data_IF_071417677910
#
_entry.id   IF_071417677910
#
_cell.length_a   1.000
_cell.length_b   1.000
_cell.length_c   1.000
_cell.angle_alpha   90.00
_cell.angle_beta   90.00
_cell.angle_gamma   90.00
#
_symmetry.space_group_name_H-M   'P 1'
#
loop_
_entity.id
_entity.type
_entity.pdbx_description
1 polymer ?
#
# COMPACT_ATOMS: atom_id res chain seq x y z
N UNK A 1 -5.37 -5.10 -3.39
CA UNK A 1 -4.50 -4.44 -4.29
C UNK A 1 -4.97 -3.89 -5.54
N UNK A 2 -4.72 -5.07 -6.65
CA UNK A 2 -4.95 -4.88 -7.78
C UNK A 2 -6.84 -4.39 -8.53
N UNK A 3 -7.93 -4.45 -7.93
CA UNK A 3 -8.97 -4.10 -8.03
C UNK A 3 -8.91 -2.34 -7.24
N UNK A 4 -8.10 -2.04 -6.15
CA UNK A 4 -8.04 -0.31 -5.93
C UNK A 4 -7.38 0.37 -7.25
N UNK A 5 -6.39 -0.05 -7.43
CA UNK A 5 -5.24 0.35 -8.79
C UNK A 5 -6.66 0.55 -9.54
N UNK A 6 -7.52 -0.32 -10.37
CA UNK A 6 -8.49 0.21 -11.26
C UNK A 6 -9.00 1.03 -10.79
N UNK A 7 -9.50 1.02 -9.74
CA UNK A 7 -10.90 1.58 -9.11
C UNK A 7 -10.27 3.42 -9.66
N UNK A 8 -9.27 3.69 -8.83
CA UNK A 8 -8.39 4.55 -8.78
C UNK A 8 -7.93 5.48 -9.86
N UNK A 9 -7.83 4.70 -10.83
CA UNK A 9 -7.35 5.20 -12.22
C UNK A 9 -8.36 5.27 -13.13
N UNK A 10 -9.74 4.66 -12.84
CA UNK A 10 -10.77 4.97 -13.53
C UNK A 10 -11.09 6.45 -13.30
N UNK A 11 -11.00 7.09 -11.93
CA UNK A 11 -11.43 8.34 -11.03
C UNK A 11 -10.45 9.55 -12.21
N UNK A 12 -9.22 8.82 -12.51
CA UNK A 12 -8.59 9.78 -13.24
C UNK A 12 -8.52 10.24 -14.88
N UNK A 13 -9.12 8.97 -15.16
CA UNK A 13 -9.36 8.79 -16.41
C UNK A 13 -7.93 9.36 -17.79
N UNK A 14 -7.44 10.42 -17.21
CA UNK A 14 -6.44 10.80 -18.25
C UNK A 14 -5.10 10.77 -17.92
N UNK A 15 -3.52 10.42 -17.33
CA UNK A 15 -2.72 11.30 -17.05
C UNK A 15 -1.88 12.14 -17.79
N UNK A 16 -1.12 13.46 -17.80
CA UNK A 16 -0.45 14.23 -18.04
C UNK A 16 0.44 13.24 -18.44
N UNK A 17 1.56 12.09 -17.55
CA UNK A 17 2.69 11.78 -18.31
C UNK A 17 2.95 10.32 -17.35
N UNK A 18 4.04 9.60 -17.93
CA UNK A 18 4.20 8.11 -16.80
C UNK A 18 4.47 9.07 -15.47
N UNK A 19 5.04 9.66 -14.89
CA UNK A 19 5.70 9.66 -13.88
C UNK A 19 3.95 9.92 -12.46
N UNK A 20 3.04 10.55 -13.46
CA UNK A 20 1.90 10.85 -12.78
C UNK A 20 0.97 9.58 -12.19
N UNK A 21 1.25 8.50 -12.78
CA UNK A 21 0.92 6.86 -12.31
C UNK A 21 1.83 6.25 -12.02
N UNK A 22 2.71 6.39 -12.04
CA UNK A 22 4.12 5.88 -11.32
C UNK A 22 3.54 6.50 -8.97
N UNK A 23 3.07 8.28 -9.26
CA UNK A 23 3.30 8.66 -8.38
C UNK A 23 1.68 8.07 -7.58
N UNK A 24 1.05 8.09 -8.28
CA UNK A 24 -0.37 7.29 -7.75
C UNK A 24 -0.65 5.99 -7.48
N UNK A 25 0.34 5.01 -8.03
CA UNK A 25 0.53 3.31 -7.92
C UNK A 25 1.48 3.32 -6.45
N UNK A 26 2.66 3.94 -6.48
CA UNK A 26 3.50 4.36 -5.63
C UNK A 26 2.61 4.88 -4.39
N UNK A 27 1.67 5.81 -4.76
CA UNK A 27 1.27 6.17 -3.29
C UNK A 27 0.25 4.47 -3.15
N UNK A 28 -0.84 4.26 -3.93
CA UNK A 28 -1.24 3.15 -3.21
C UNK A 28 -0.44 1.81 -2.43
N UNK A 29 0.99 1.46 -2.73
CA UNK A 29 1.37 0.59 -2.58
C UNK A 29 1.70 0.83 -0.76
N UNK A 30 2.09 2.57 -0.66
CA UNK A 30 2.75 2.81 0.66
C UNK A 30 1.04 2.80 1.55
N UNK A 31 0.19 3.37 1.25
CA UNK A 31 -1.09 3.05 2.06
C UNK A 31 -1.19 1.43 2.45
N UNK A 32 -1.23 0.77 1.75
CA UNK A 32 -1.44 -0.82 1.39
C UNK A 32 -0.32 -1.29 2.68
N UNK A 33 1.28 -0.83 2.68
CA UNK A 33 2.12 -1.75 3.27
C UNK A 33 1.82 -1.11 4.66
N UNK A 34 1.50 0.33 4.71
CA UNK A 34 1.25 0.35 6.30
C UNK A 34 -0.25 0.17 6.61
N UNK A 35 -0.87 -0.32 5.70
CA UNK A 35 -1.90 -1.23 6.39
C UNK A 35 -1.49 -2.59 7.08
N UNK A 36 -0.61 -3.41 6.35
CA UNK A 36 0.14 -4.72 6.45
C UNK A 36 0.86 -4.24 7.66
N UNK A 37 1.63 -3.57 8.11
CA UNK A 37 2.37 -3.00 9.20
C UNK A 37 2.02 -3.01 10.35
N UNK A 38 0.62 -2.29 10.54
CA UNK A 38 -0.37 -2.17 11.29
C UNK A 38 -1.23 -3.50 11.82
N UNK A 39 -1.48 -4.50 10.91
CA UNK A 39 -2.27 -5.34 11.00
C UNK A 39 -0.94 -6.66 11.51
N UNK A 40 0.56 -6.41 11.52
CA UNK A 40 1.63 -7.41 11.22
C UNK A 40 1.80 -7.29 13.41
N UNK A 41 1.51 -5.47 13.52
CA UNK A 41 2.16 -5.35 14.69
C UNK A 41 0.71 -5.67 15.81
N UNK A 42 -0.30 -5.81 15.25
CA UNK A 42 -1.28 -6.24 16.14
C UNK A 42 -2.04 -7.59 16.28
N UNK A 43 -1.17 -8.55 15.49
CA UNK A 43 -1.29 -9.90 15.49
C UNK A 43 0.35 -11.02 15.82
N UNK A 44 1.55 -9.98 16.05
CA UNK A 44 2.55 -10.51 16.64
C UNK A 44 2.00 -10.71 18.45
N UNK A 45 2.87 -11.76 18.34
CA UNK A 45 3.00 -11.79 19.94
C UNK A 45 4.32 -11.58 20.20
N UNK A 46 4.42 -10.91 21.67
CA UNK A 46 5.20 -10.52 22.27
C UNK A 46 6.79 -11.29 22.25
N UNK A 47 6.29 -12.38 22.50
CA UNK A 47 7.67 -13.50 22.27
C UNK A 47 8.38 -13.29 20.91
N UNK A 48 7.30 -13.40 19.70
CA UNK A 48 7.97 -13.57 18.73
C UNK A 48 8.69 -11.75 18.13
N UNK A 49 7.91 -11.19 18.65
CA UNK A 49 9.24 -9.81 18.44
C UNK A 49 10.11 -9.61 19.51
N UNK A 50 9.92 -10.80 20.64
CA UNK A 50 11.37 -10.22 21.03
C UNK A 50 12.50 -11.14 20.50
N UNK A 51 12.33 -12.08 19.81
CA UNK A 51 13.15 -13.26 18.88
C UNK A 51 13.81 -12.58 17.50
N UNK A 52 12.62 -11.61 17.03
CA UNK A 52 13.42 -10.59 15.93
C UNK A 52 14.39 -9.70 16.07
N UNK A 53 15.11 -9.62 17.18
CA UNK A 53 15.77 -8.90 17.62
C UNK A 53 17.17 -9.31 17.29
#
# INVERSE_FOLDING_TARGET
>A
LNGEIKRRTEVVGIFPNDEAIVRLVGALLLEQNDEWAVQRAKYMTLETMAQMR
#
